data_IF_621495465811
#
_entry.id   IF_621495465811
#
_cell.length_a   1.000
_cell.length_b   1.000
_cell.length_c   1.000
_cell.angle_alpha   90.00
_cell.angle_beta   90.00
_cell.angle_gamma   90.00
#
_symmetry.space_group_name_H-M   'P 1'
#
loop_
_entity.id
_entity.type
_entity.pdbx_description
1 polymer ?
#
# COMPACT_ATOMS: atom_id res chain seq x y z
N UNK A 1 9.92 19.20 -6.99
CA UNK A 1 11.30 18.48 -6.30
C UNK A 1 11.17 17.02 -5.67
N UNK A 2 12.40 16.18 -6.16
CA UNK A 2 12.63 14.93 -6.33
C UNK A 2 11.25 14.32 -7.99
N UNK A 3 11.93 15.03 -8.60
CA UNK A 3 11.58 14.22 -10.69
C UNK A 3 12.89 12.90 -10.52
N UNK A 4 11.97 12.05 -9.63
CA UNK A 4 12.83 10.72 -9.81
C UNK A 4 12.48 10.46 -11.24
N UNK A 5 13.23 10.59 -12.77
CA UNK A 5 13.34 10.06 -13.92
C UNK A 5 13.67 8.22 -13.38
N UNK A 6 13.89 8.24 -14.66
CA UNK A 6 14.71 7.01 -15.04
C UNK A 6 16.09 6.68 -14.62
N UNK A 7 16.91 7.32 -15.27
CA UNK A 7 18.22 7.30 -14.77
C UNK A 7 18.94 7.45 -13.68
N UNK A 8 17.76 8.14 -12.72
CA UNK A 8 17.86 8.31 -11.17
C UNK A 8 17.86 7.19 -10.30
N UNK A 9 16.83 6.19 -11.23
CA UNK A 9 16.46 5.38 -10.42
C UNK A 9 17.56 4.19 -10.68
N UNK A 10 18.41 4.07 -12.11
CA UNK A 10 19.39 3.57 -12.31
C UNK A 10 20.71 3.76 -11.38
N UNK A 11 21.00 5.12 -10.98
CA UNK A 11 22.42 5.24 -10.63
C UNK A 11 22.09 5.15 -9.09
N UNK A 12 20.38 4.85 -8.30
CA UNK A 12 20.52 4.45 -7.06
C UNK A 12 20.51 2.97 -6.69
N UNK A 13 20.40 2.54 -7.92
CA UNK A 13 20.44 0.68 -7.78
C UNK A 13 21.71 1.08 -8.27
N UNK A 14 22.72 1.07 -9.13
CA UNK A 14 24.09 1.29 -8.91
C UNK A 14 24.74 1.10 -7.67
N UNK A 15 24.70 2.18 -7.15
CA UNK A 15 25.05 2.88 -5.99
C UNK A 15 24.99 2.17 -4.94
N UNK A 16 23.42 1.12 -4.83
CA UNK A 16 22.88 0.15 -4.06
C UNK A 16 23.75 -0.87 -3.64
N UNK A 17 24.35 -1.49 -5.32
CA UNK A 17 25.06 -2.70 -5.77
C UNK A 17 26.42 -2.48 -5.04
N UNK A 18 27.01 -1.45 -5.26
CA UNK A 18 28.24 -1.16 -4.73
C UNK A 18 28.42 -1.17 -2.96
N UNK A 19 27.30 -0.43 -2.76
CA UNK A 19 27.42 -0.31 -1.07
C UNK A 19 27.30 -1.75 -0.22
N UNK A 20 26.41 -2.20 -0.47
CA UNK A 20 25.54 -3.37 0.11
C UNK A 20 26.18 -5.05 -0.79
N UNK A 21 26.70 -4.65 -2.26
CA UNK A 21 27.02 -5.73 -2.79
C UNK A 21 25.56 -6.55 -3.66
N UNK A 22 25.91 -7.11 -4.61
CA UNK A 22 25.11 -7.54 -5.21
C UNK A 22 24.43 -8.93 -5.11
N UNK A 23 25.32 -9.73 -4.34
CA UNK A 23 25.20 -10.86 -4.08
C UNK A 23 24.32 -11.08 -2.32
N UNK A 24 24.45 -9.91 -1.88
CA UNK A 24 23.89 -9.12 -0.56
C UNK A 24 22.62 -8.74 -0.36
N UNK A 25 22.31 -8.11 -1.02
CA UNK A 25 21.44 -7.38 -1.25
C UNK A 25 19.68 -8.11 -1.45
N UNK A 26 19.84 -9.45 -2.20
CA UNK A 26 18.87 -10.47 -2.41
C UNK A 26 18.67 -11.44 -1.00
N UNK A 27 20.00 -11.41 -0.07
CA UNK A 27 19.88 -12.04 1.16
C UNK A 27 19.29 -11.14 2.12
N UNK A 28 19.78 -9.69 1.73
CA UNK A 28 19.09 -9.29 3.24
C UNK A 28 17.14 -8.79 2.98
N UNK A 29 17.07 -8.53 1.29
CA UNK A 29 15.88 -8.51 1.46
C UNK A 29 14.75 -9.80 1.28
N UNK A 30 15.51 -11.25 1.06
CA UNK A 30 14.59 -12.11 1.54
C UNK A 30 14.41 -12.46 3.02
N UNK A 31 15.46 -12.34 3.80
CA UNK A 31 15.20 -12.06 5.33
C UNK A 31 14.28 -11.03 6.14
N UNK A 32 14.19 -10.10 5.04
CA UNK A 32 13.73 -8.97 5.63
C UNK A 32 11.85 -9.19 5.16
N UNK A 33 11.44 -9.87 4.15
CA UNK A 33 10.96 -10.05 3.23
C UNK A 33 10.07 -11.43 3.94
N UNK A 34 10.98 -12.32 4.83
CA UNK A 34 10.38 -13.69 5.65
C UNK A 34 9.52 -12.74 7.10
N UNK A 35 10.46 -11.96 7.87
CA UNK A 35 10.01 -11.30 8.60
C UNK A 35 8.51 -10.57 8.98
N UNK A 36 8.63 -9.92 7.59
CA UNK A 36 7.21 -9.26 7.19
C UNK A 36 6.38 -10.04 6.84
N UNK A 37 6.63 -11.12 6.32
CA UNK A 37 5.64 -12.26 6.04
C UNK A 37 5.20 -12.82 7.55
N UNK A 38 6.11 -13.20 8.39
CA UNK A 38 5.39 -12.83 9.87
C UNK A 38 4.69 -12.69 10.43
N UNK A 39 5.52 -10.87 10.12
CA UNK A 39 5.12 -9.52 11.08
C UNK A 39 3.00 -9.57 9.88
N UNK A 40 2.86 -9.84 8.77
CA UNK A 40 1.62 -10.07 8.32
C UNK A 40 0.54 -11.41 8.91
N UNK A 41 1.10 -12.56 9.22
CA UNK A 41 0.54 -13.76 9.80
C UNK A 41 -0.01 -13.13 11.01
N UNK A 42 0.87 -12.47 12.28
CA UNK A 42 0.45 -12.07 13.05
C UNK A 42 -0.72 -11.11 13.61
N UNK A 43 -0.74 -9.96 12.54
CA UNK A 43 -1.13 -9.21 12.28
C UNK A 43 -2.75 -9.97 11.85
N UNK A 44 -2.89 -10.79 10.77
CA UNK A 44 -3.93 -11.47 10.00
C UNK A 44 -4.58 -12.16 11.65
N UNK A 45 -3.52 -12.90 12.35
CA UNK A 45 -4.51 -13.63 13.78
C UNK A 45 -5.06 -12.89 14.44
N UNK A 46 -4.49 -11.32 15.20
CA UNK A 46 -4.75 -10.69 15.73
C UNK A 46 -5.98 -10.03 15.11
N UNK A 47 -5.94 -9.89 14.11
CA UNK A 47 -7.50 -9.46 13.22
C UNK A 47 -8.68 -10.54 13.18
N UNK A 48 -8.33 -12.02 12.91
CA UNK A 48 -8.88 -13.03 12.98
C UNK A 48 -9.71 -13.08 14.46
N UNK A 49 -9.31 -13.06 15.77
CA UNK A 49 -9.26 -12.91 16.78
C UNK A 49 -10.12 -12.08 17.33
N UNK A 50 -9.93 -10.66 17.27
CA UNK A 50 -10.75 -9.59 17.10
C UNK A 50 -12.14 -9.61 16.28
N UNK A 51 -12.34 -10.34 14.88
CA UNK A 51 -13.17 -10.31 14.03
C UNK A 51 -14.33 -11.89 14.83
N UNK A 52 -13.81 -12.00 15.84
CA UNK A 52 -14.38 -13.37 16.12
C UNK A 52 -14.85 -13.21 17.46
N UNK A 53 -14.20 -11.97 18.06
CA UNK A 53 -14.70 -11.62 19.62
C UNK A 53 -15.83 -10.11 19.02
N UNK A 54 -15.53 -9.66 18.42
CA UNK A 54 -16.29 -8.16 18.00
C UNK A 54 -16.75 -8.64 16.42
N UNK A 55 -18.26 -8.44 16.45
CA UNK A 55 -18.80 -8.36 15.10
C UNK A 55 -18.36 -7.96 14.32
N UNK A 56 -17.46 -7.91 13.21
CA UNK A 56 -16.60 -7.52 11.64
C UNK A 56 -17.16 -5.69 11.81
N UNK A 57 -18.56 -5.80 11.73
CA UNK A 57 -18.93 -4.77 11.41
C UNK A 57 -18.89 -3.64 11.84
N UNK A 58 -17.83 -3.55 13.33
CA UNK A 58 -17.67 -2.44 14.13
C UNK A 58 -16.43 -1.64 13.79
N UNK A 59 -15.73 -2.16 13.11
CA UNK A 59 -14.38 -1.90 12.79
C UNK A 59 -14.40 -0.84 11.99
N UNK A 60 -15.14 -0.13 11.81
CA UNK A 60 -15.31 0.58 11.09
C UNK A 60 -14.50 0.92 9.46
N UNK A 61 -14.38 -0.08 9.08
CA UNK A 61 -14.58 -0.53 7.28
C UNK A 61 -15.54 -0.30 6.43
N UNK A 62 -16.84 -0.26 7.35
CA UNK A 62 -18.06 0.29 6.40
C UNK A 62 -17.96 1.73 6.05
N UNK A 63 -17.19 2.54 7.41
CA UNK A 63 -17.69 3.66 7.02
C UNK A 63 -16.17 4.26 6.07
N UNK A 64 -15.03 3.87 6.11
CA UNK A 64 -14.05 3.95 4.83
C UNK A 64 -14.76 3.47 3.38
N UNK A 65 -15.55 2.52 3.85
CA UNK A 65 -16.14 1.72 2.42
C UNK A 65 -17.40 3.05 2.07
N UNK A 66 -18.03 3.73 2.86
CA UNK A 66 -19.06 4.43 2.62
C UNK A 66 -18.44 6.13 2.49
N UNK A 67 -17.42 6.33 2.66
CA UNK A 67 -16.36 7.59 2.11
C UNK A 67 -16.19 7.44 0.61
N UNK A 68 -15.51 6.02 0.06
CA UNK A 68 -14.90 5.88 -0.46
C UNK A 68 -16.36 6.44 -1.75
N UNK A 69 -17.29 5.45 -1.18
CA UNK A 69 -18.81 5.29 -2.06
C UNK A 69 -19.35 6.79 -2.08
N UNK A 70 -19.47 7.45 -1.61
CA UNK A 70 -19.72 9.07 -1.64
C UNK A 70 -18.93 9.67 -2.63
N UNK A 71 -17.46 9.89 -2.53
CA UNK A 71 -16.36 10.24 -3.79
C UNK A 71 -16.51 9.56 -5.10
N UNK A 72 -17.09 7.92 -5.25
CA UNK A 72 -17.83 7.89 -6.40
C UNK A 72 -19.14 8.84 -6.97
N UNK A 73 -19.97 8.79 -6.01
CA UNK A 73 -20.58 9.58 -6.82
C UNK A 73 -20.63 11.02 -7.04
N UNK A 74 -19.97 11.79 -6.44
CA UNK A 74 -19.55 12.90 -6.79
C UNK A 74 -18.68 13.32 -8.27
N UNK A 75 -18.27 12.13 -8.45
CA UNK A 75 -17.14 12.23 -9.90
C UNK A 75 -18.16 12.44 -10.78
N UNK A 76 -19.28 11.15 -10.86
CA UNK A 76 -20.00 10.78 -12.03
C UNK A 76 -21.28 11.56 -12.40
N UNK A 77 -21.47 12.99 -11.02
CA UNK A 77 -22.32 14.32 -11.39
C UNK A 77 -21.68 15.00 -11.55
N UNK A 78 -20.37 15.61 -12.19
CA UNK A 78 -19.84 16.92 -12.44
C UNK A 78 -19.67 17.02 -13.73
N UNK A 79 -19.54 15.57 -14.93
CA UNK A 79 -19.37 16.06 -15.91
C UNK A 79 -20.76 16.05 -17.12
N UNK A 80 -21.81 16.00 -16.58
CA UNK A 80 -23.00 16.90 -17.18
C UNK A 80 -22.93 18.52 -17.16
N UNK A 81 -22.29 19.11 -16.54
CA UNK A 81 -22.47 20.37 -16.56
C UNK A 81 -21.80 21.30 -17.41
N UNK A 82 -20.58 20.59 -18.11
CA UNK A 82 -19.75 21.28 -19.07
C UNK A 82 -19.89 21.00 -20.67
N UNK A 83 -21.05 20.21 -20.71
CA UNK A 83 -21.15 19.74 -22.14
C UNK A 83 -22.45 20.97 -22.63
N UNK A 84 -22.67 22.07 -21.78
CA UNK A 84 -23.73 23.24 -22.29
C UNK A 84 -23.02 24.33 -22.55
N UNK A 85 -22.25 24.84 -22.51
CA UNK A 85 -21.27 26.46 -22.86
C UNK A 85 -20.65 25.78 -23.32
#
# INVERSE_FOLDING_TARGET
MFDIGFGEMLAIAVISLLVIGPERLPHYAARAARSARDLKRYVDRARNEIKEAVNVSDLGLDEVKEIAKLTELDDKKGRRTDDIT
#
